data_IF_347371236023
#
_entry.id   IF_347371236023
#
_cell.length_a   1.000
_cell.length_b   1.000
_cell.length_c   1.000
_cell.angle_alpha   90.00
_cell.angle_beta   90.00
_cell.angle_gamma   90.00
#
_symmetry.space_group_name_H-M   'P 1'
#
loop_
_entity.id
_entity.type
_entity.pdbx_description
1 polymer ?
#
# COMPACT_ATOMS: atom_id res chain seq x y z
N UNK A 1 -2.43 7.32 -24.39
CA UNK A 1 -2.92 8.69 -23.38
C UNK A 1 -1.69 8.33 -22.08
N UNK A 2 -1.02 9.75 -21.92
CA UNK A 2 0.12 9.94 -21.01
C UNK A 2 -0.50 9.77 -19.43
N UNK A 3 0.37 9.05 -18.98
CA UNK A 3 0.87 8.79 -17.05
C UNK A 3 0.53 9.56 -16.32
N UNK A 4 0.12 10.36 -15.47
CA UNK A 4 0.27 11.23 -14.43
C UNK A 4 1.38 11.29 -13.60
N UNK A 5 2.22 12.21 -13.52
CA UNK A 5 2.74 12.31 -12.27
C UNK A 5 3.23 11.50 -10.99
N UNK A 6 1.58 11.56 -10.77
CA UNK A 6 0.95 10.88 -9.42
C UNK A 6 0.87 9.13 -9.77
N UNK A 7 0.70 8.84 -11.14
CA UNK A 7 0.23 7.58 -11.47
C UNK A 7 1.98 6.84 -11.62
N UNK A 8 2.36 7.58 -12.14
CA UNK A 8 4.08 7.43 -12.60
C UNK A 8 4.79 6.81 -10.82
N UNK A 9 4.68 7.86 -10.15
CA UNK A 9 5.41 7.12 -8.64
C UNK A 9 4.70 6.51 -8.44
N UNK A 10 3.66 6.18 -8.47
CA UNK A 10 2.48 4.93 -7.37
C UNK A 10 2.82 3.58 -8.24
N UNK A 11 3.80 3.20 -9.64
CA UNK A 11 3.98 2.32 -10.49
C UNK A 11 5.80 1.86 -10.23
N UNK A 12 6.57 3.24 -9.76
CA UNK A 12 8.01 3.22 -9.47
C UNK A 12 8.19 2.85 -8.20
N UNK A 13 6.65 2.83 -7.43
CA UNK A 13 6.73 2.78 -5.82
C UNK A 13 7.85 1.56 -5.27
N UNK A 14 7.26 0.58 -6.08
CA UNK A 14 7.82 -0.76 -5.50
C UNK A 14 9.51 -0.81 -5.81
N UNK A 15 10.05 -0.24 -7.05
CA UNK A 15 11.48 0.43 -7.55
C UNK A 15 11.83 1.18 -6.06
N UNK A 16 11.30 2.51 -6.40
CA UNK A 16 12.19 3.33 -5.26
C UNK A 16 12.06 3.65 -3.66
N UNK A 17 11.64 2.42 -3.22
CA UNK A 17 11.23 2.45 -1.90
C UNK A 17 12.43 1.42 -1.31
N UNK A 18 12.97 0.70 -2.30
CA UNK A 18 14.22 0.03 -2.19
C UNK A 18 15.53 0.74 -2.14
N UNK A 19 16.14 0.40 -0.74
CA UNK A 19 17.56 0.77 -0.76
C UNK A 19 19.19 0.10 -0.98
N UNK A 20 18.49 -1.30 -1.27
CA UNK A 20 19.70 -1.89 -1.96
C UNK A 20 20.32 -1.93 -3.77
N UNK A 21 20.72 -2.55 -4.23
CA UNK A 21 21.46 -2.10 -5.38
C UNK A 21 19.66 -3.39 -5.98
N UNK A 22 19.06 -2.44 -7.07
CA UNK A 22 17.84 -2.91 -7.40
C UNK A 22 18.07 -2.96 -9.09
N UNK A 23 17.33 -3.91 -9.47
CA UNK A 23 17.38 -4.08 -11.50
C UNK A 23 15.83 -3.40 -11.69
N UNK A 24 15.49 -2.44 -12.45
CA UNK A 24 14.36 -1.90 -13.28
C UNK A 24 14.53 -2.18 -14.37
N UNK A 25 13.09 -2.56 -14.91
CA UNK A 25 12.78 -2.37 -16.43
C UNK A 25 11.25 -1.70 -16.18
N UNK A 26 12.11 -0.52 -17.30
CA UNK A 26 10.74 0.32 -17.87
C UNK A 26 10.47 0.08 -19.38
N UNK A 27 9.58 -0.11 -19.64
CA UNK A 27 9.10 -0.55 -20.53
C UNK A 27 7.85 0.67 -21.83
N UNK A 28 7.94 0.99 -22.87
CA UNK A 28 7.59 1.70 -23.56
C UNK A 28 7.91 3.30 -23.25
N UNK A 29 8.84 3.43 -22.99
CA UNK A 29 8.82 5.16 -22.41
C UNK A 29 9.89 5.52 -23.68
N UNK A 30 9.59 7.09 -23.78
CA UNK A 30 10.51 7.92 -24.51
C UNK A 30 11.23 8.93 -23.52
N UNK A 31 12.08 10.02 -23.25
CA UNK A 31 12.80 10.45 -22.83
C UNK A 31 11.38 11.71 -22.62
N UNK A 32 12.07 12.43 -21.21
CA UNK A 32 10.47 13.26 -20.41
C UNK A 32 9.06 12.17 -20.36
N UNK A 33 8.71 10.80 -20.56
CA UNK A 33 8.41 10.07 -19.80
C UNK A 33 7.74 10.23 -18.50
N UNK A 34 6.96 10.25 -17.96
CA UNK A 34 6.62 10.74 -16.28
C UNK A 34 7.08 9.31 -15.20
N UNK A 35 7.08 8.10 -16.07
CA UNK A 35 7.05 6.78 -15.34
C UNK A 35 9.01 6.75 -15.25
N UNK A 36 9.63 7.15 -16.66
CA UNK A 36 10.90 6.77 -16.66
C UNK A 36 11.26 8.03 -15.86
N UNK A 37 11.04 9.20 -15.87
CA UNK A 37 11.43 10.41 -14.92
C UNK A 37 11.25 9.98 -13.62
N UNK A 38 10.54 9.40 -13.14
CA UNK A 38 10.25 8.73 -11.97
C UNK A 38 11.23 7.80 -11.26
N UNK A 39 11.29 6.31 -12.23
CA UNK A 39 12.77 5.34 -12.28
C UNK A 39 14.06 6.25 -11.98
N UNK A 40 14.21 7.40 -12.78
CA UNK A 40 16.01 7.88 -13.13
C UNK A 40 15.91 8.62 -11.35
N UNK A 41 15.01 9.48 -11.25
CA UNK A 41 14.54 10.30 -9.89
C UNK A 41 15.20 9.00 -8.57
N UNK A 42 14.85 8.06 -8.28
CA UNK A 42 14.66 7.11 -7.39
C UNK A 42 16.21 5.87 -7.76
N UNK A 43 16.94 6.04 -8.41
CA UNK A 43 17.94 5.27 -8.97
C UNK A 43 19.20 5.60 -8.39
N UNK A 44 19.90 4.60 -7.99
CA UNK A 44 20.70 4.59 -6.80
C UNK A 44 22.33 4.70 -7.44
N UNK A 45 23.66 4.64 -6.99
CA UNK A 45 25.07 3.80 -7.81
C UNK A 45 24.72 2.71 -7.94
N UNK A 46 24.25 1.69 -7.48
CA UNK A 46 24.42 0.14 -7.66
C UNK A 46 23.24 -0.25 -8.31
N UNK A 47 22.37 0.78 -8.53
CA UNK A 47 21.41 0.07 -9.08
C UNK A 47 21.91 -0.44 -10.72
N UNK A 48 20.47 -0.90 -11.38
CA UNK A 48 20.66 -0.87 -12.84
C UNK A 48 19.19 -0.73 -13.17
N UNK A 49 19.30 0.46 -14.63
CA UNK A 49 17.70 0.56 -14.83
C UNK A 49 17.81 0.17 -16.55
N UNK A 50 16.92 -1.06 -17.43
CA UNK A 50 16.58 -1.23 -18.33
C UNK A 50 15.30 -0.19 -19.12
N UNK A 51 15.43 0.34 -19.82
CA UNK A 51 14.49 1.24 -20.44
C UNK A 51 14.10 0.59 -22.27
N UNK A 52 13.21 -0.17 -22.27
CA UNK A 52 13.05 -0.44 -23.77
C UNK A 52 11.92 0.45 -24.13
N UNK A 53 12.33 1.40 -25.10
CA UNK A 53 12.21 2.41 -26.01
C UNK A 53 11.46 1.79 -27.16
N UNK A 54 10.64 2.63 -28.12
CA UNK A 54 11.05 2.34 -29.07
C UNK A 54 11.66 2.74 -29.97
N UNK A 55 11.38 1.95 -31.06
CA UNK A 55 12.39 2.04 -32.72
C UNK A 55 12.76 3.63 -33.02
N UNK A 56 12.03 4.58 -32.94
CA UNK A 56 11.72 5.76 -33.65
C UNK A 56 12.36 6.64 -32.10
N UNK A 57 12.10 6.44 -31.06
CA UNK A 57 13.12 7.42 -30.00
C UNK A 57 13.91 6.72 -29.34
N UNK A 58 14.46 5.79 -29.66
CA UNK A 58 15.56 5.37 -28.98
C UNK A 58 16.72 6.03 -29.11
N UNK A 59 17.80 6.95 -30.13
CA UNK A 59 18.28 7.52 -30.24
C UNK A 59 18.28 8.82 -29.90
N UNK A 60 17.11 9.31 -29.61
CA UNK A 60 16.92 10.41 -28.62
C UNK A 60 17.31 10.22 -27.61
N UNK A 61 16.67 9.04 -27.13
CA UNK A 61 16.79 9.05 -25.25
C UNK A 61 18.27 8.79 -25.21
N UNK A 62 18.55 8.14 -26.04
CA UNK A 62 20.31 8.00 -25.51
C UNK A 62 20.66 8.76 -25.67
N UNK A 63 20.93 9.84 -26.53
CA UNK A 63 21.19 11.04 -26.90
C UNK A 63 21.20 12.54 -25.65
N UNK A 64 19.70 11.99 -24.56
CA UNK A 64 18.90 12.60 -23.68
C UNK A 64 19.99 12.44 -22.52
N UNK A 65 20.36 10.88 -22.05
CA UNK A 65 20.68 10.34 -21.11
C UNK A 65 22.38 10.50 -21.18
N UNK A 66 22.78 10.61 -22.41
CA UNK A 66 24.04 10.96 -22.16
C UNK A 66 24.36 12.36 -21.86
N UNK A 67 23.51 13.16 -22.17
CA UNK A 67 23.34 14.51 -21.82
C UNK A 67 23.45 14.78 -20.58
N UNK A 68 22.45 13.83 -19.56
CA UNK A 68 22.45 13.95 -18.24
C UNK A 68 22.76 13.82 -17.68
N UNK A 69 24.53 13.59 -17.89
CA UNK A 69 25.53 13.30 -17.31
C UNK A 69 26.08 11.50 -17.01
N UNK A 70 27.21 11.74 -16.06
CA UNK A 70 28.32 10.44 -15.98
C UNK A 70 27.40 9.04 -15.38
N UNK A 71 26.83 9.49 -14.66
CA UNK A 71 26.00 8.71 -13.43
C UNK A 71 24.79 7.79 -14.34
N UNK A 72 24.33 8.21 -15.39
CA UNK A 72 23.15 7.33 -16.20
C UNK A 72 23.88 6.49 -16.68
N UNK A 73 24.77 7.07 -17.63
CA UNK A 73 26.01 6.29 -19.04
C UNK A 73 26.75 4.99 -18.31
N UNK A 74 26.44 4.77 -16.82
CA UNK A 74 27.04 3.39 -16.42
C UNK A 74 25.66 2.35 -15.93
N UNK A 75 24.98 3.07 -15.48
CA UNK A 75 23.60 2.86 -14.99
C UNK A 75 22.19 2.49 -15.72
N UNK A 76 22.11 2.47 -16.69
CA UNK A 76 20.95 2.69 -17.76
C UNK A 76 20.80 2.53 -19.07
N UNK A 77 20.75 1.22 -19.35
CA UNK A 77 21.01 0.73 -20.84
C UNK A 77 19.52 0.75 -21.34
N UNK A 78 19.24 0.99 -22.38
CA UNK A 78 18.52 1.42 -23.69
C UNK A 78 18.65 -0.29 -24.84
N UNK A 79 17.42 -0.35 -24.92
CA UNK A 79 17.16 -1.60 -25.96
C UNK A 79 15.94 -1.50 -26.90
N UNK A 80 15.49 -2.01 -28.00
CA UNK A 80 15.01 -1.55 -28.84
C UNK A 80 13.37 -2.52 -28.67
N UNK A 81 13.43 -3.52 -27.99
CA UNK A 81 12.50 -4.56 -27.94
C UNK A 81 12.88 -5.02 -26.99
N UNK A 82 11.77 -5.52 -26.27
CA UNK A 82 11.37 -6.38 -24.63
C UNK A 82 12.39 -7.44 -24.96
N UNK A 83 12.16 -8.32 -25.73
CA UNK A 83 13.23 -9.59 -26.03
C UNK A 83 14.47 -9.61 -25.90
N UNK A 84 15.03 -8.36 -26.28
CA UNK A 84 16.57 -8.12 -25.77
C UNK A 84 16.81 -7.53 -24.00
N UNK A 85 15.95 -7.41 -23.35
CA UNK A 85 15.67 -7.12 -22.01
C UNK A 85 16.45 -7.93 -21.10
N UNK A 86 17.58 -7.92 -20.18
CA UNK A 86 17.50 -9.05 -19.32
C UNK A 86 15.77 -8.93 -18.09
N UNK A 87 15.82 -10.22 -17.59
CA UNK A 87 14.36 -9.32 -16.57
C UNK A 87 15.01 -8.51 -15.73
N UNK A 88 14.37 -8.50 -14.73
CA UNK A 88 14.49 -7.16 -13.74
C UNK A 88 13.48 -7.60 -12.46
N UNK A 89 14.06 -6.86 -10.72
CA UNK A 89 13.06 -7.11 -9.96
C UNK A 89 12.16 -6.52 -10.24
N UNK A 90 12.40 -5.46 -10.62
CA UNK A 90 10.56 -4.34 -10.64
C UNK A 90 10.77 -3.49 -12.56
N UNK A 91 9.61 -4.15 -12.88
CA UNK A 91 9.15 -4.02 -13.91
C UNK A 91 8.47 -3.48 -14.21
N UNK A 92 8.03 -1.87 -14.81
CA UNK A 92 7.53 -1.11 -14.83
C UNK A 92 6.82 -0.73 -16.04
N UNK A 93 5.56 -0.39 -16.68
CA UNK A 93 4.97 -0.33 -17.67
C UNK A 93 4.70 1.80 -17.32
N UNK A 94 5.01 2.26 -18.91
CA UNK A 94 5.30 3.69 -18.71
C UNK A 94 3.92 4.21 -19.69
N UNK A 95 3.19 3.09 -20.10
CA UNK A 95 2.28 3.67 -20.76
C UNK A 95 0.95 2.77 -19.85
N UNK A 96 -0.44 3.57 -19.89
CA UNK A 96 -1.66 2.33 -19.11
C UNK A 96 -1.71 1.39 -20.07
N UNK A 97 -2.59 0.13 -19.48
CA UNK A 97 -3.01 -0.68 -20.36
C UNK A 97 -4.31 -0.62 -20.98
N UNK A 98 -4.27 0.00 -21.85
CA UNK A 98 -5.75 0.06 -22.89
C UNK A 98 -6.12 -0.88 -24.20
N UNK A 99 -5.59 -1.97 -23.90
CA UNK A 99 -5.50 -2.65 -24.98
C UNK A 99 -6.90 -3.70 -24.90
N UNK A 100 -7.43 -4.35 -26.16
CA UNK A 100 -8.09 -5.83 -25.88
C UNK A 100 -7.34 -7.00 -24.93
N UNK A 101 -8.27 -7.50 -24.49
CA UNK A 101 -7.55 -9.09 -23.65
C UNK A 101 -7.06 -9.74 -24.09
N UNK A 102 -7.03 -10.05 -25.48
CA UNK A 102 -6.19 -10.92 -26.07
C UNK A 102 -4.54 -10.48 -26.14
N UNK A 103 -4.65 -8.97 -26.60
CA UNK A 103 -3.31 -8.57 -26.57
C UNK A 103 -2.92 -7.93 -25.28
N UNK A 104 -3.51 -8.38 -24.16
CA UNK A 104 -3.41 -7.94 -23.24
C UNK A 104 -2.24 -9.46 -22.49
N UNK A 105 -3.26 -9.77 -22.59
CA UNK A 105 -2.51 -11.54 -22.43
C UNK A 105 -1.30 -12.13 -23.15
N UNK A 106 -0.86 -11.70 -24.15
CA UNK A 106 -0.09 -12.40 -24.99
C UNK A 106 1.15 -11.16 -24.88
N UNK A 107 1.03 -9.91 -24.25
CA UNK A 107 1.93 -9.17 -23.74
C UNK A 107 2.37 -9.46 -22.58
N UNK A 108 1.30 -9.84 -21.77
CA UNK A 108 1.51 -10.40 -20.30
C UNK A 108 2.78 -11.52 -20.40
N UNK A 109 2.15 -12.96 -21.29
CA UNK A 109 3.34 -13.48 -21.66
C UNK A 109 4.86 -13.34 -21.35
N UNK A 110 5.43 -12.77 -22.59
CA UNK A 110 6.41 -11.75 -22.39
C UNK A 110 7.11 -11.38 -21.50
N UNK A 111 6.18 -10.33 -21.10
CA UNK A 111 6.51 -9.43 -19.46
C UNK A 111 6.50 -10.37 -18.25
N UNK A 112 5.69 -11.34 -17.86
CA UNK A 112 6.50 -12.53 -16.89
C UNK A 112 7.93 -13.55 -17.02
N UNK A 113 8.09 -13.46 -18.34
CA UNK A 113 9.39 -13.71 -18.53
C UNK A 113 10.55 -12.97 -17.93
N UNK A 114 10.21 -11.18 -17.95
CA UNK A 114 10.80 -10.70 -17.84
C UNK A 114 10.97 -9.79 -16.20
N UNK A 115 10.10 -10.65 -15.66
CA UNK A 115 10.02 -10.28 -13.66
C UNK A 115 10.79 -11.90 -13.35
N UNK A 116 11.82 -11.52 -12.52
CA UNK A 116 12.75 -12.29 -11.70
C UNK A 116 11.99 -12.92 -10.73
N UNK A 117 12.31 -13.69 -10.15
CA UNK A 117 12.22 -14.59 -9.14
C UNK A 117 11.34 -13.88 -7.71
N UNK A 118 10.39 -13.93 -7.64
CA UNK A 118 10.00 -12.62 -6.46
C UNK A 118 9.77 -11.03 -6.73
N UNK A 119 10.05 -10.93 -7.87
CA UNK A 119 9.96 -9.55 -8.47
C UNK A 119 8.31 -9.04 -8.68
N UNK A 120 8.32 -7.88 -9.08
CA UNK A 120 7.02 -7.23 -9.65
C UNK A 120 6.55 -6.52 -10.53
N UNK A 121 5.80 -7.29 -10.86
CA UNK A 121 5.06 -5.81 -12.45
C UNK A 121 4.28 -5.04 -12.14
N UNK A 122 4.83 -3.59 -12.28
CA UNK A 122 3.45 -2.55 -12.37
C UNK A 122 2.87 -1.64 -13.54
N UNK A 123 1.68 -1.79 -13.16
CA UNK A 123 0.86 -1.05 -14.44
C UNK A 123 -0.11 -0.47 -13.81
N UNK A 124 -0.23 0.90 -14.95
CA UNK A 124 -1.68 1.47 -15.17
C UNK A 124 -2.91 0.78 -15.77
N UNK A 125 -3.89 0.78 -15.51
CA UNK A 125 -5.19 1.15 -16.04
C UNK A 125 -6.03 1.92 -15.48
N UNK A 126 -7.26 1.81 -17.44
CA UNK A 126 -8.01 2.93 -16.51
C UNK A 126 -9.33 2.23 -15.81
N UNK A 127 -10.23 2.41 -15.61
CA UNK A 127 -11.49 1.74 -14.79
C UNK A 127 -12.08 1.53 -15.91
N UNK A 128 -12.05 1.44 -17.17
CA UNK A 128 -12.53 1.46 -18.30
C UNK A 128 -12.16 0.61 -19.55
N UNK A 129 -10.61 0.08 -19.09
CA UNK A 129 -10.40 -0.46 -19.98
C UNK A 129 -10.88 -2.14 -20.41
N UNK A 130 -10.58 -2.32 -21.57
CA UNK A 130 -11.23 -3.73 -22.16
C UNK A 130 -11.00 -4.72 -21.37
N UNK A 131 -9.59 -5.12 -21.04
CA UNK A 131 -8.70 -5.51 -20.58
C UNK A 131 -9.61 -6.10 -19.01
N UNK A 132 -10.33 -5.07 -18.25
CA UNK A 132 -10.78 -5.29 -17.20
C UNK A 132 -10.82 -6.66 -16.17
N UNK A 133 -11.10 -7.70 -16.83
CA UNK A 133 -11.94 -9.17 -16.29
C UNK A 133 -10.54 -10.03 -15.88
N UNK A 134 -9.52 -9.81 -17.08
CA UNK A 134 -8.24 -10.16 -16.90
C UNK A 134 -7.38 -10.05 -16.31
N UNK A 135 -7.35 -8.84 -16.08
CA UNK A 135 -6.51 -8.05 -14.87
C UNK A 135 -7.54 -8.01 -13.67
N UNK A 136 -8.45 -8.25 -13.52
CA UNK A 136 -9.10 -8.52 -12.12
C UNK A 136 -8.78 -9.87 -11.41
N UNK A 137 -9.00 -11.05 -12.57
CA UNK A 137 -8.40 -12.80 -12.52
C UNK A 137 -6.69 -12.38 -11.81
N UNK A 138 -5.84 -11.89 -12.94
CA UNK A 138 -4.74 -11.37 -12.67
C UNK A 138 -4.46 -10.93 -10.91
N UNK A 139 -4.80 -9.95 -11.16
CA UNK A 139 -4.93 -9.03 -9.34
C UNK A 139 -5.50 -10.15 -7.96
N UNK A 140 -6.61 -11.42 -8.55
CA UNK A 140 -6.77 -11.82 -7.60
C UNK A 140 -5.45 -13.05 -7.26
N UNK A 141 -4.90 -13.01 -8.65
CA UNK A 141 -4.24 -14.62 -8.08
C UNK A 141 -2.56 -14.01 -7.66
N UNK A 142 -1.87 -13.09 -8.12
CA UNK A 142 -0.50 -12.58 -8.21
C UNK A 142 -0.40 -11.61 -7.59
N UNK A 143 -1.70 -10.21 -7.38
CA UNK A 143 -1.84 -9.35 -6.63
C UNK A 143 -1.19 -8.73 -5.66
N UNK A 144 -0.18 -7.81 -5.18
CA UNK A 144 -0.04 -8.48 -3.88
C UNK A 144 -0.37 -6.36 -3.49
N UNK A 145 -0.88 -5.36 -4.48
CA UNK A 145 -1.45 -3.91 -3.97
C UNK A 145 -1.88 -3.52 -5.36
N UNK A 146 -3.05 -2.84 -5.06
CA UNK A 146 -4.13 -2.13 -5.86
C UNK A 146 -4.20 -0.62 -5.63
N UNK A 147 -4.18 0.47 -6.09
CA UNK A 147 -4.15 1.57 -6.00
C UNK A 147 -4.82 2.70 -6.75
N UNK A 148 -6.02 3.28 -6.12
CA UNK A 148 -6.52 4.30 -7.35
C UNK A 148 -5.74 5.65 -7.21
N UNK A 149 -5.62 6.20 -8.34
CA UNK A 149 -5.05 7.01 -8.44
C UNK A 149 -6.05 8.49 -8.92
N UNK A 150 -7.52 9.30 -8.14
CA UNK A 150 -8.55 9.77 -8.44
C UNK A 150 -7.79 11.24 -8.82
N UNK A 151 -6.54 11.49 -9.01
CA UNK A 151 -6.09 12.65 -9.25
C UNK A 151 -5.37 12.81 -10.78
N UNK A 152 -5.24 11.68 -11.26
CA UNK A 152 -5.59 11.34 -13.35
C UNK A 152 -6.55 11.52 -13.60
N UNK A 153 -6.26 12.04 -14.86
CA UNK A 153 -7.09 12.34 -15.71
C UNK A 153 -6.86 11.86 -16.64
N UNK A 154 -8.11 10.51 -17.23
CA UNK A 154 -8.69 9.87 -16.34
C UNK A 154 -8.40 9.09 -15.03
N UNK A 155 -9.35 8.90 -14.10
CA UNK A 155 -8.79 8.15 -13.09
C UNK A 155 -8.16 6.93 -13.36
N UNK A 156 -6.91 6.64 -13.10
CA UNK A 156 -6.10 5.26 -13.73
C UNK A 156 -6.60 4.42 -11.98
N UNK A 157 -6.26 3.16 -12.33
CA UNK A 157 -5.67 2.47 -10.97
C UNK A 157 -4.21 1.49 -10.88
N UNK A 158 -3.49 1.69 -10.54
CA UNK A 158 -2.31 1.06 -10.20
C UNK A 158 -2.27 -0.61 -9.97
N UNK A 159 -1.82 -0.88 -10.58
CA UNK A 159 -1.39 -2.50 -10.03
C UNK A 159 -0.41 -3.02 -10.17
N UNK A 160 -0.04 -4.07 -8.33
CA UNK A 160 1.66 -4.60 -8.55
C UNK A 160 1.11 -6.32 -8.60
N UNK A 161 1.86 -6.45 -9.34
CA UNK A 161 1.80 -8.22 -9.03
C UNK A 161 3.30 -8.86 -8.97
N UNK A 162 2.68 -9.43 -8.67
CA UNK A 162 4.49 -11.02 -8.41
C UNK A 162 4.03 -12.33 -9.09
N UNK A 163 4.44 -11.67 -10.27
CA UNK A 163 4.24 -12.79 -11.13
C UNK A 163 5.30 -14.04 -12.14
N UNK A 164 6.68 -13.66 -10.87
CA UNK A 164 7.86 -14.29 -11.92
C UNK A 164 7.46 -15.94 -12.01
N UNK A 165 9.00 -16.42 -12.71
CA UNK A 165 8.61 -18.20 -12.73
C UNK A 165 8.77 -18.67 -11.59
N UNK A 166 8.92 -17.94 -9.96
CA UNK A 166 8.92 -18.47 -8.71
C UNK A 166 7.38 -18.58 -8.08
N UNK A 167 6.56 -18.04 -8.58
CA UNK A 167 5.21 -18.03 -8.48
C UNK A 167 4.28 -19.63 -7.85
N UNK A 168 5.17 -20.31 -8.39
CA UNK A 168 4.59 -22.07 -7.51
C UNK A 168 6.12 -22.50 -6.92
N UNK A 169 5.89 -22.60 -5.31
CA UNK A 169 6.17 -23.77 -4.29
C UNK A 169 7.99 -23.54 -4.26
N UNK A 170 7.99 -24.03 -2.93
CA UNK A 170 9.20 -24.89 -2.43
C UNK A 170 10.20 -24.17 -1.87
N UNK A 171 10.31 -23.76 -0.82
CA UNK A 171 11.35 -24.00 0.51
C UNK A 171 12.44 -22.66 0.18
N UNK A 172 12.88 -22.19 -0.92
CA UNK A 172 13.60 -21.37 -0.91
C UNK A 172 13.45 -19.76 -0.82
N UNK A 173 14.30 -19.13 0.07
CA UNK A 173 14.35 -17.80 0.55
C UNK A 173 14.11 -16.70 -0.89
N UNK A 174 12.55 -16.15 -0.80
CA UNK A 174 12.61 -15.24 -1.92
C UNK A 174 13.99 -14.05 -1.90
N UNK A 175 14.77 -13.85 -2.96
CA UNK A 175 15.67 -12.65 -3.20
C UNK A 175 14.95 -11.41 -3.33
N UNK A 176 14.20 -11.12 -2.24
CA UNK A 176 13.83 -9.60 -2.33
C UNK A 176 14.38 -8.97 -1.52
N UNK A 177 14.82 -7.78 -1.10
CA UNK A 177 15.00 -7.19 -0.26
C UNK A 177 14.57 -7.30 1.25
N UNK A 178 15.16 -7.62 2.08
CA UNK A 178 14.83 -7.66 3.73
C UNK A 178 13.85 -6.54 3.91
N UNK A 179 12.32 -6.78 4.12
CA UNK A 179 11.05 -5.63 4.29
C UNK A 179 11.90 -4.33 5.35
N UNK A 180 12.31 -5.02 6.39
CA UNK A 180 13.46 -4.08 7.37
C UNK A 180 13.92 -2.99 6.40
N UNK A 181 14.74 -2.82 5.03
CA UNK A 181 15.35 -2.42 4.09
C UNK A 181 14.10 -1.56 3.76
N UNK A 182 12.93 -1.85 3.33
CA UNK A 182 12.11 -1.03 3.08
C UNK A 182 11.75 0.46 3.69
N UNK A 183 11.79 1.38 2.50
CA UNK A 183 11.21 2.44 2.84
C UNK A 183 9.80 2.28 2.43
N UNK A 184 8.70 3.34 3.27
CA UNK A 184 7.57 3.63 3.06
C UNK A 184 7.00 3.82 1.86
N UNK A 185 5.90 2.97 1.22
CA UNK A 185 5.29 3.32 0.44
C UNK A 185 4.93 4.42 0.20
N UNK A 186 4.37 5.20 -1.38
CA UNK A 186 3.92 6.64 -1.66
C UNK A 186 2.70 6.04 -1.20
N UNK A 187 1.92 7.13 -1.28
CA UNK A 187 0.59 7.35 -0.46
C UNK A 187 -0.04 7.35 -1.95
N UNK A 188 -0.09 6.81 -2.49
CA UNK A 188 -1.29 6.49 -3.89
C UNK A 188 -2.29 6.95 -3.52
N UNK A 189 -2.86 6.17 -2.44
CA UNK A 189 -4.75 6.71 -2.01
C UNK A 189 -4.81 7.68 -0.85
N UNK A 190 -4.03 9.29 -1.01
CA UNK A 190 -3.72 9.97 -0.18
C UNK A 190 -3.89 11.33 -1.18
N UNK A 191 -4.40 12.08 -1.03
CA UNK A 191 -4.52 13.67 -1.74
C UNK A 191 -4.17 14.79 -0.36
N UNK A 192 -2.84 15.74 -0.73
CA UNK A 192 -2.58 16.82 0.08
C UNK A 192 -3.64 17.65 0.00
N UNK A 193 -3.59 18.40 1.32
CA UNK A 193 -4.69 19.23 1.33
C UNK A 193 -4.18 20.83 1.94
N UNK A 194 -3.31 20.19 2.77
CA UNK A 194 -1.79 21.26 3.17
C UNK A 194 -0.67 20.46 3.10
N UNK A 195 0.57 21.38 3.35
CA UNK A 195 1.89 20.65 3.31
C UNK A 195 1.86 19.34 4.72
N UNK A 196 1.07 19.05 5.50
CA UNK A 196 0.87 18.23 6.82
C UNK A 196 -0.17 17.23 6.79
N UNK A 197 -1.13 17.79 6.22
CA UNK A 197 -2.67 16.67 6.05
C UNK A 197 -2.97 17.04 4.60
N UNK A 198 -3.12 14.94 4.56
CA UNK A 198 -3.62 15.00 3.44
C UNK A 198 -4.85 14.37 3.60
N UNK A 199 -5.69 14.10 2.75
CA UNK A 199 -7.18 13.35 2.98
C UNK A 199 -7.22 12.21 2.05
N UNK A 200 -7.47 11.00 2.94
CA UNK A 200 -7.71 9.34 1.95
C UNK A 200 -8.83 9.78 0.49
N UNK A 201 -8.44 9.29 -0.14
CA UNK A 201 -9.15 8.88 -1.76
C UNK A 201 -10.73 8.75 -1.80
N UNK A 202 -10.96 7.73 -0.74
CA UNK A 202 -12.49 7.62 0.20
C UNK A 202 -13.20 8.90 0.86
N UNK A 203 -11.85 9.76 1.29
CA UNK A 203 -12.67 11.08 1.76
C UNK A 203 -12.78 12.41 0.64
N UNK A 204 -11.79 12.01 0.05
CA UNK A 204 -11.89 12.88 -1.15
C UNK A 204 -13.29 12.51 -2.37
N UNK A 205 -13.46 11.53 -2.62
CA UNK A 205 -14.48 10.89 -3.43
C UNK A 205 -16.16 11.52 -2.32
N UNK A 206 -15.75 11.20 -0.94
CA UNK A 206 -16.95 11.73 -0.45
C UNK A 206 -17.66 13.12 -0.34
N UNK A 207 -16.29 13.78 -0.24
CA UNK A 207 -16.51 15.29 -0.09
C UNK A 207 -16.79 15.84 -1.54
N UNK A 208 -16.23 15.26 -2.28
CA UNK A 208 -16.87 15.92 -3.95
C UNK A 208 -18.39 15.44 -4.35
N UNK A 209 -18.69 14.11 -3.55
CA UNK A 209 -20.17 14.03 -3.94
C UNK A 209 -21.45 14.80 -3.26
N UNK A 210 -20.78 15.22 -1.83
CA UNK A 210 -21.18 15.86 -1.12
C UNK A 210 -21.34 17.69 -1.32
N UNK A 211 -20.36 18.08 -1.68
CA UNK A 211 -20.40 19.46 -2.15
C UNK A 211 -21.06 19.17 -3.79
N UNK A 212 -20.93 18.34 -4.71
CA UNK A 212 -21.84 18.20 -6.26
C UNK A 212 -22.97 18.37 -5.31
N UNK A 213 -23.56 17.43 -4.32
CA UNK A 213 -24.82 17.18 -4.28
C UNK A 213 -25.03 18.89 -3.35
N UNK A 214 -24.54 19.30 -2.45
CA UNK A 214 -25.05 21.04 -2.38
C UNK A 214 -25.32 21.99 -3.68
N UNK A 215 -24.30 21.32 -4.48
CA UNK A 215 -24.33 22.71 -6.18
C UNK A 215 -25.75 22.06 -6.61
N UNK A 216 -26.01 21.44 -6.69
CA UNK A 216 -27.37 21.15 -7.59
C UNK A 216 -28.28 20.91 -7.02
N UNK A 217 -28.69 20.94 -5.45
CA UNK A 217 -29.71 21.35 -4.25
C UNK A 217 -29.59 22.84 -4.79
N UNK A 218 -28.38 23.78 -4.75
CA UNK A 218 -28.47 24.97 -4.85
C UNK A 218 -29.24 25.47 -5.91
N UNK A 219 -29.19 24.88 -7.22
CA UNK A 219 -29.21 25.03 -8.62
C UNK A 219 -30.57 25.01 -9.04
N UNK A 220 -31.22 23.91 -7.95
CA UNK A 220 -32.67 23.43 -8.56
C UNK A 220 -33.45 24.01 -7.04
N UNK A 221 -33.15 24.41 -6.23
CA UNK A 221 -33.87 25.54 -5.51
C UNK A 221 -33.06 26.33 -4.77
N UNK A 222 -32.64 27.74 -5.59
CA UNK A 222 -31.92 28.99 -5.07
C UNK A 222 -32.57 29.29 -4.08
N UNK A 223 -34.07 29.33 -3.22
CA UNK A 223 -34.35 30.11 -2.14
C UNK A 223 -34.08 28.92 -1.03
N UNK A 224 -33.87 27.64 -1.17
CA UNK A 224 -33.97 27.26 -0.38
C UNK A 224 -32.65 26.77 0.59
N UNK A 225 -32.46 26.73 1.59
CA UNK A 225 -31.31 26.64 2.44
C UNK A 225 -30.49 25.49 2.61
N UNK A 226 -31.80 24.18 2.06
CA UNK A 226 -31.51 23.00 2.06
C UNK A 226 -29.78 22.44 1.52
N UNK A 227 -29.27 22.79 0.45
CA UNK A 227 -28.03 22.81 0.07
C UNK A 227 -27.11 23.06 1.22
N UNK A 228 -27.49 23.58 2.61
CA UNK A 228 -26.01 23.75 3.27
C UNK A 228 -25.72 23.06 3.94
N UNK A 229 -26.92 21.73 3.61
CA UNK A 229 -26.73 20.33 5.02
C UNK A 229 -25.40 19.59 4.38
N UNK A 230 -25.16 19.13 3.18
CA UNK A 230 -24.24 18.26 2.18
C UNK A 230 -22.96 18.84 2.00
N UNK A 231 -22.91 20.20 1.71
CA UNK A 231 -21.80 21.18 2.25
C UNK A 231 -21.35 21.52 3.60
N UNK A 232 -22.49 21.47 4.68
CA UNK A 232 -21.39 21.23 5.81
C UNK A 232 -21.08 20.10 6.46
N UNK A 233 -22.07 19.26 5.96
CA UNK A 233 -21.41 17.37 5.90
C UNK A 233 -19.75 17.13 5.44
N UNK A 234 -19.40 18.06 4.32
CA UNK A 234 -17.88 17.52 3.78
C UNK A 234 -17.06 17.80 4.69
N UNK A 235 -17.28 18.61 6.22
CA UNK A 235 -16.07 18.83 6.59
C UNK A 235 -15.45 17.78 7.88
N UNK A 236 -16.77 17.42 8.41
CA UNK A 236 -16.24 16.05 9.06
C UNK A 236 -16.06 15.20 8.57
N UNK A 237 -16.74 14.70 7.53
CA UNK A 237 -15.96 13.65 6.22
C UNK A 237 -14.57 14.14 6.09
N UNK A 238 -14.34 15.08 5.85
CA UNK A 238 -12.96 15.41 5.68
C UNK A 238 -11.94 15.44 6.71
N UNK A 239 -12.33 15.93 7.94
CA UNK A 239 -11.60 15.20 8.87
C UNK A 239 -11.55 13.89 9.49
N UNK A 240 -12.56 13.20 9.39
CA UNK A 240 -12.65 11.65 9.34
C UNK A 240 -11.67 11.14 8.75
N UNK A 241 -11.56 11.22 7.41
CA UNK A 241 -10.42 10.74 6.35
C UNK A 241 -8.92 10.97 6.46
N UNK A 242 -8.69 12.16 7.27
CA UNK A 242 -7.72 12.54 7.52
C UNK A 242 -6.47 11.65 7.47
N UNK A 243 -5.49 12.34 7.04
CA UNK A 243 -4.48 11.57 6.98
C UNK A 243 -3.11 12.46 7.31
N UNK A 244 -2.68 13.02 8.38
CA UNK A 244 -1.63 13.62 8.79
C UNK A 244 -0.28 12.79 8.83
N UNK A 245 0.52 13.84 8.27
CA UNK A 245 2.03 13.16 7.88
C UNK A 245 2.55 12.91 9.58
N UNK A 246 3.31 11.77 9.18
CA UNK A 246 3.68 11.10 10.64
C UNK A 246 5.35 10.94 10.24
N UNK A 247 6.37 10.64 11.08
CA UNK A 247 7.57 10.76 10.99
C UNK A 247 7.68 9.13 10.30
N UNK A 248 7.01 8.61 10.72
CA UNK A 248 7.96 7.02 10.32
C UNK A 248 6.88 7.48 8.67
N UNK A 249 6.38 7.97 7.58
CA UNK A 249 6.16 8.48 6.70
C UNK A 249 7.50 9.62 5.68
N UNK A 250 8.49 9.56 6.82
CA UNK A 250 9.80 10.52 6.43
C UNK A 250 11.47 9.99 6.36
N UNK A 251 10.74 8.24 7.54
CA UNK A 251 11.79 7.00 8.12
C UNK A 251 12.53 6.44 6.37
N UNK A 252 14.18 7.21 6.46
CA UNK A 252 15.07 6.95 5.43
C UNK A 252 16.07 5.59 6.13
N UNK A 253 15.63 5.38 7.46
CA UNK A 253 15.92 3.75 7.67
C UNK A 253 15.14 3.31 9.14
N UNK A 254 15.53 2.23 9.50
CA UNK A 254 14.65 1.63 11.05
C UNK A 254 15.73 1.79 12.08
N UNK A 255 15.57 3.08 12.44
CA UNK A 255 16.80 3.22 13.83
C UNK A 255 16.16 2.27 15.04
N UNK A 256 15.09 1.54 15.14
CA UNK A 256 14.38 1.10 16.10
C UNK A 256 14.57 -0.55 15.90
N UNK A 257 15.38 -1.10 15.16
CA UNK A 257 14.40 -2.35 14.66
C UNK A 257 14.16 -3.60 16.19
N UNK A 258 13.86 -3.00 17.01
CA UNK A 258 13.60 -3.82 18.26
C UNK A 258 12.08 -3.33 18.99
N UNK A 259 11.53 -2.15 18.03
CA UNK A 259 10.32 -1.38 18.46
C UNK A 259 9.37 -1.74 17.38
N UNK A 260 8.00 -1.99 18.32
CA UNK A 260 6.92 -2.32 17.56
C UNK A 260 5.80 -1.00 17.79
N UNK A 261 5.67 -0.58 16.50
CA UNK A 261 4.58 0.78 16.49
C UNK A 261 3.18 0.56 16.79
N UNK A 262 2.48 1.78 17.27
CA UNK A 262 1.21 1.64 17.56
C UNK A 262 0.66 1.30 15.71
N UNK A 263 -0.60 0.37 15.85
CA UNK A 263 -1.32 -0.11 14.48
C UNK A 263 -2.55 0.80 14.13
N UNK A 264 -3.02 2.20 15.13
CA UNK A 264 -3.71 3.15 14.84
C UNK A 264 -3.58 3.90 15.78
N UNK A 265 -4.31 5.25 15.75
CA UNK A 265 -4.15 6.42 17.24
C UNK A 265 -5.31 5.90 17.76
N UNK A 266 -4.95 6.45 18.94
CA UNK A 266 -6.25 6.24 19.90
C UNK A 266 -5.36 6.36 21.13
N UNK A 267 -6.51 5.11 22.02
CA UNK A 267 -5.91 5.01 23.87
C UNK A 267 -5.88 2.98 23.86
N UNK A 268 -5.17 2.54 24.37
CA UNK A 268 -4.79 1.61 24.86
C UNK A 268 -5.81 1.02 25.95
N UNK A 269 -6.62 -0.02 25.46
CA UNK A 269 -7.87 -0.55 26.10
C UNK A 269 -7.20 -1.95 27.21
N UNK A 270 -6.22 -2.47 26.71
CA UNK A 270 -5.56 -3.33 27.44
C UNK A 270 -4.42 -4.64 26.86
N UNK A 271 -3.53 -4.54 27.75
CA UNK A 271 -2.56 -5.70 27.60
C UNK A 271 -2.49 -6.79 27.90
N UNK A 272 -2.39 -8.18 28.00
CA UNK A 272 -2.68 -9.23 27.90
C UNK A 272 -1.89 -10.47 27.37
N UNK A 273 -1.70 -11.38 27.84
CA UNK A 273 -1.49 -12.95 26.93
C UNK A 273 -2.61 -13.90 26.80
N UNK A 274 -2.60 -13.82 25.44
CA UNK A 274 -3.69 -14.53 24.87
C UNK A 274 -3.29 -15.93 24.09
N UNK A 275 -3.87 -17.00 24.62
CA UNK A 275 -4.18 -18.00 23.21
C UNK A 275 -5.24 -18.03 22.86
N UNK A 276 -5.31 -17.86 21.51
CA UNK A 276 -6.28 -17.88 20.16
C UNK A 276 -6.03 -18.87 19.27
N UNK A 277 -6.89 -19.94 18.93
CA UNK A 277 -6.58 -20.78 18.42
C UNK A 277 -6.92 -20.29 16.41
N UNK A 278 -7.29 -19.37 16.26
CA UNK A 278 -7.23 -19.47 14.47
C UNK A 278 -6.38 -18.06 14.60
N UNK A 279 -5.08 -18.13 15.18
CA UNK A 279 -3.47 -17.96 14.83
C UNK A 279 -2.48 -19.32 14.23
N UNK A 280 -3.50 -20.80 14.94
CA UNK A 280 -2.23 -21.51 15.01
C UNK A 280 -2.35 -21.97 13.08
N UNK A 281 -3.57 -22.21 12.25
CA UNK A 281 -3.50 -22.07 10.98
C UNK A 281 -2.31 -21.15 10.51
N UNK A 282 -2.98 -19.83 10.37
CA UNK A 282 -2.17 -18.73 9.75
C UNK A 282 -0.98 -18.82 9.81
N UNK A 283 0.17 -18.90 11.64
CA UNK A 283 0.73 -18.93 12.09
C UNK A 283 1.75 -19.88 11.83
N UNK A 284 1.35 -20.94 11.85
CA UNK A 284 2.19 -22.41 12.30
C UNK A 284 2.09 -22.87 13.43
N UNK A 285 1.95 -21.97 14.63
CA UNK A 285 1.76 -21.82 16.11
C UNK A 285 0.23 -21.92 17.08
N UNK A 286 0.05 -23.13 16.89
CA UNK A 286 -0.96 -23.87 17.48
C UNK A 286 -0.79 -23.35 18.56
N UNK A 287 -1.85 -22.85 19.36
CA UNK A 287 -1.93 -22.88 20.97
C UNK A 287 -0.66 -22.28 21.78
N UNK A 288 -0.06 -21.40 20.45
CA UNK A 288 1.03 -20.07 21.45
C UNK A 288 -0.15 -19.41 21.86
N UNK A 289 0.91 -18.78 23.24
CA UNK A 289 0.83 -17.35 23.66
C UNK A 289 1.34 -16.44 22.96
N UNK A 290 -0.07 -15.36 22.95
CA UNK A 290 0.49 -14.05 22.38
C UNK A 290 0.29 -12.96 23.13
N UNK A 291 1.20 -12.19 23.22
CA UNK A 291 0.95 -10.25 23.51
C UNK A 291 0.42 -9.90 23.11
N UNK A 292 -1.09 -9.87 23.52
CA UNK A 292 -2.16 -9.17 22.60
C UNK A 292 -2.41 -7.21 23.25
N UNK A 293 -1.83 -6.62 22.41
CA UNK A 293 -2.09 -5.01 22.68
C UNK A 293 -3.11 -4.51 21.82
N UNK A 294 -4.10 -4.29 22.97
CA UNK A 294 -5.56 -3.44 21.95
C UNK A 294 -5.35 -2.16 22.04
N UNK A 295 -6.11 -1.65 21.43
CA UNK A 295 -6.51 -0.18 21.12
C UNK A 295 -7.71 0.77 20.71
N UNK A 296 -8.34 1.29 21.06
CA UNK A 296 -9.74 2.16 20.41
C UNK A 296 -9.60 3.15 19.59
N UNK A 297 -9.49 3.22 18.79
CA UNK A 297 -9.91 4.52 18.18
C UNK A 297 -11.42 5.04 18.46
N UNK A 298 -11.11 6.55 18.92
CA UNK A 298 -12.53 6.97 19.20
C UNK A 298 -13.16 7.67 17.50
N UNK A 299 -14.30 8.39 17.24
CA UNK A 299 -15.06 9.25 15.92
C UNK A 299 -13.87 10.21 15.39
N UNK A 300 -13.28 10.71 16.15
CA UNK A 300 -12.62 12.23 16.22
C UNK A 300 -10.93 11.71 15.80
N UNK A 301 -10.69 10.67 16.10
CA UNK A 301 -9.45 9.76 16.06
C UNK A 301 -8.91 9.51 14.58
N UNK A 302 -7.49 9.82 14.10
CA UNK A 302 -7.07 9.27 12.38
C UNK A 302 -7.45 8.12 12.40
N UNK A 303 -8.71 7.42 11.21
CA UNK A 303 -8.72 6.28 11.34
C UNK A 303 -7.82 5.32 9.87
N UNK A 304 -6.40 6.08 9.88
CA UNK A 304 -5.95 5.19 8.73
C UNK A 304 -4.73 4.33 9.75
N UNK A 305 -4.56 2.85 9.47
CA UNK A 305 -4.11 2.17 10.29
C UNK A 305 -2.29 2.00 9.29
N UNK A 306 -1.24 1.59 10.34
CA UNK A 306 -0.75 1.69 10.04
C UNK A 306 0.30 0.07 10.76
N UNK A 307 1.01 -0.17 9.76
CA UNK A 307 1.98 -1.80 9.92
C UNK A 307 2.79 -1.66 11.54
N UNK A 308 2.61 -1.94 12.26
CA UNK A 308 3.63 -1.82 13.90
C UNK A 308 4.87 -2.63 13.68
N UNK A 309 5.10 -3.37 12.36
CA UNK A 309 6.83 -3.93 12.23
C UNK A 309 6.79 -3.89 10.83
N UNK A 310 8.16 -4.42 10.28
CA UNK A 310 8.55 -3.93 8.73
C UNK A 310 8.38 -5.77 8.92
N UNK A 311 7.82 -6.37 7.26
CA UNK A 311 7.70 -7.81 7.20
C UNK A 311 6.82 -8.15 5.68
N UNK A 312 6.93 -9.09 5.51
CA UNK A 312 5.78 -9.79 4.87
C UNK A 312 4.39 -10.36 4.96
N UNK A 313 3.31 -9.29 4.19
CA UNK A 313 2.12 -10.03 4.21
C UNK A 313 2.08 -11.46 3.83
N UNK A 314 2.10 -12.28 5.05
CA UNK A 314 1.87 -13.80 4.62
C UNK A 314 0.15 -14.64 4.78
N UNK A 315 -0.48 -13.77 5.02
CA UNK A 315 -1.89 -13.99 4.92
C UNK A 315 -2.86 -13.03 5.37
N UNK A 316 -3.99 -12.87 4.96
CA UNK A 316 -4.81 -11.96 5.19
C UNK A 316 -6.37 -12.69 5.10
N UNK A 317 -7.22 -12.64 5.90
CA UNK A 317 -8.36 -12.99 6.19
C UNK A 317 -9.48 -12.74 7.28
N UNK A 318 -10.90 -13.08 6.87
CA UNK A 318 -11.51 -12.18 7.94
C UNK A 318 -12.68 -13.10 8.31
N UNK A 319 -13.07 -12.41 9.65
CA UNK A 319 -14.14 -13.14 10.46
C UNK A 319 -15.76 -12.36 10.29
N UNK A 320 -16.55 -13.05 9.97
CA UNK A 320 -18.00 -12.26 9.98
C UNK A 320 -18.25 -12.01 11.32
N UNK A 321 -18.92 -11.10 11.64
CA UNK A 321 -19.00 -11.24 13.48
C UNK A 321 -20.42 -10.02 13.48
N UNK A 322 -20.22 -9.47 14.76
CA UNK A 322 -21.71 -8.82 15.26
C UNK A 322 -20.41 -7.18 15.19
N UNK A 323 -21.30 -6.00 15.53
CA UNK A 323 -21.02 -4.46 15.75
C UNK A 323 -21.76 -4.52 17.06
N UNK A 324 -21.04 -5.21 18.35
CA UNK A 324 -20.92 -4.76 19.50
C UNK A 324 -20.25 -3.13 19.81
N UNK A 325 -20.39 -2.46 20.82
CA UNK A 325 -19.52 -1.49 21.07
C UNK A 325 -18.11 -2.08 21.71
N UNK A 326 -17.02 -1.10 21.09
CA UNK A 326 -15.43 -1.93 21.24
C UNK A 326 -15.18 -2.04 22.86
N UNK A 327 -15.69 -1.28 23.45
CA UNK A 327 -15.57 -1.47 24.90
C UNK A 327 -16.23 -2.53 25.38
N UNK A 328 -16.85 -3.51 25.31
CA UNK A 328 -17.80 -4.24 25.38
C UNK A 328 -17.15 -6.03 25.33
N UNK A 329 -17.33 -6.99 25.97
CA UNK A 329 -16.51 -8.29 25.71
C UNK A 329 -17.42 -9.04 24.45
N UNK A 330 -18.73 -8.40 24.10
CA UNK A 330 -19.17 -8.65 22.70
C UNK A 330 -18.44 -8.71 21.79
N UNK A 331 -17.32 -7.42 21.81
CA UNK A 331 -16.77 -6.91 20.82
C UNK A 331 -15.97 -8.27 20.25
N UNK A 332 -15.54 -9.05 20.70
CA UNK A 332 -14.38 -10.00 20.59
C UNK A 332 -14.93 -11.08 19.21
N UNK A 333 -16.25 -10.68 18.86
CA UNK A 333 -17.21 -11.52 18.24
C UNK A 333 -17.65 -10.91 17.38
N UNK A 334 -17.03 -9.16 16.92
CA UNK A 334 -16.97 -8.23 15.93
C UNK A 334 -16.61 -8.93 14.63
N UNK A 335 -17.02 -7.96 13.56
CA UNK A 335 -16.64 -8.76 12.32
C UNK A 335 -15.44 -7.97 12.22
N UNK A 336 -14.43 -8.33 11.83
CA UNK A 336 -12.71 -8.54 11.78
C UNK A 336 -11.83 -9.13 10.42
N UNK A 337 -10.98 -8.22 10.39
CA UNK A 337 -9.90 -8.51 9.38
C UNK A 337 -8.34 -8.78 9.93
N UNK A 338 -7.87 -9.98 9.94
CA UNK A 338 -6.71 -10.15 10.55
C UNK A 338 -5.40 -9.66 9.10
N UNK A 339 -4.37 -9.15 9.21
CA UNK A 339 -3.07 -9.30 8.43
C UNK A 339 -2.38 -9.54 9.55
N UNK A 340 -1.57 -10.98 8.86
CA UNK A 340 -0.44 -11.73 9.43
C UNK A 340 1.25 -11.22 8.39
N UNK A 341 1.69 -10.73 9.42
CA UNK A 341 3.25 -10.18 8.70
C UNK A 341 3.79 -10.65 9.49
N UNK A 342 5.02 -12.16 8.54
CA UNK A 342 6.11 -12.39 9.11
C UNK A 342 7.45 -11.50 8.56
N UNK A 343 8.33 -11.40 9.97
CA UNK A 343 9.48 -10.55 9.93
C UNK A 343 10.10 -11.61 10.76
N UNK A 344 11.80 -10.89 11.39
CA UNK A 344 12.66 -12.00 11.55
C UNK A 344 12.54 -11.93 12.27
N UNK A 345 11.46 -11.85 13.42
CA UNK A 345 11.73 -11.94 14.89
C UNK A 345 10.49 -12.79 15.18
N UNK A 346 9.72 -13.11 13.96
CA UNK A 346 8.48 -14.07 14.37
C UNK A 346 7.01 -13.36 13.54
N UNK A 347 6.11 -13.90 13.28
CA UNK A 347 5.00 -13.73 12.93
C UNK A 347 4.21 -12.76 13.92
N UNK A 348 3.89 -11.49 13.14
CA UNK A 348 3.14 -10.12 13.73
C UNK A 348 1.48 -10.72 13.26
N UNK A 349 0.36 -10.62 14.26
CA UNK A 349 -0.98 -10.32 13.61
C UNK A 349 -1.40 -8.77 13.96
N UNK A 350 -2.28 -8.67 13.09
CA UNK A 350 -2.97 -7.25 13.41
C UNK A 350 -4.26 -7.49 13.18
N UNK A 351 -5.06 -7.17 13.59
CA UNK A 351 -6.67 -7.25 13.83
C UNK A 351 -7.18 -6.27 13.70
N UNK A 352 -8.00 -5.64 12.56
CA UNK A 352 -8.88 -4.61 12.52
C UNK A 352 -10.43 -5.07 12.42
N UNK A 353 -10.62 -4.43 13.73
CA UNK A 353 -12.32 -5.20 14.53
C UNK A 353 -13.49 -3.68 14.27
N UNK A 354 -14.47 -4.04 14.03
CA UNK A 354 -15.56 -3.12 13.81
C UNK A 354 -15.95 -2.78 15.30
N UNK A 355 -16.72 -1.75 14.73
CA UNK A 355 -17.64 -1.34 16.22
C UNK A 355 -18.88 -0.81 15.71
N UNK A 356 -19.65 -0.14 16.44
CA UNK A 356 -21.30 -0.18 16.29
C UNK A 356 -21.57 0.27 15.28
N UNK A 357 -21.30 1.52 14.91
CA UNK A 357 -21.84 2.90 13.80
C UNK A 357 -22.17 2.24 12.06
N UNK A 358 -20.44 1.68 11.55
CA UNK A 358 -20.39 1.59 10.67
C UNK A 358 -19.36 0.43 9.83
N UNK A 359 -19.54 -0.31 8.83
CA UNK A 359 -19.16 -1.16 8.89
C UNK A 359 -18.13 -1.92 8.31
N UNK A 360 -17.26 -1.22 7.80
CA UNK A 360 -16.40 -1.17 6.92
C UNK A 360 -14.29 -1.42 7.03
N UNK A 361 -14.25 -2.24 6.86
CA UNK A 361 -12.55 -2.41 6.86
C UNK A 361 -12.48 -2.40 5.71
N UNK A 362 -11.38 -1.39 5.64
CA UNK A 362 -10.41 -1.58 4.10
C UNK A 362 -8.85 -1.76 4.35
N UNK A 363 -8.99 -3.34 3.98
CA UNK A 363 -7.39 -3.93 4.07
C UNK A 363 -6.86 -3.31 2.67
N UNK A 364 -5.71 -2.73 2.13
CA UNK A 364 -5.14 -2.68 1.23
C UNK A 364 -4.17 -3.48 0.63
N UNK A 365 -3.84 -4.48 1.36
CA UNK A 365 -2.44 -5.55 1.38
C UNK A 365 -3.51 -6.70 1.45
N UNK A 366 -2.01 -7.46 0.47
CA UNK A 366 -2.45 -8.83 0.31
C UNK A 366 -1.28 -9.61 0.65
N UNK A 367 -1.58 -11.18 0.73
CA UNK A 367 -0.60 -11.93 1.07
C UNK A 367 0.59 -12.01 -0.53
N UNK A 368 1.83 -11.86 0.13
CA UNK A 368 3.16 -11.51 -0.44
C UNK A 368 3.40 -9.84 -0.63
N UNK A 369 2.55 -8.90 -0.37
CA UNK A 369 2.75 -7.56 -0.01
C UNK A 369 3.94 -7.40 1.25
N UNK A 370 5.24 -6.49 0.45
CA UNK A 370 5.94 -6.26 1.93
C UNK A 370 5.85 -5.04 2.72
N UNK A 371 5.62 -4.78 3.46
CA UNK A 371 5.03 -3.78 4.65
C UNK A 371 6.79 -2.67 5.33
N UNK A 372 6.87 -2.15 5.19
CA UNK A 372 7.54 -1.08 5.80
C UNK A 372 7.20 -0.75 7.48
N UNK A 373 7.93 -0.96 8.23
CA UNK A 373 7.69 -0.59 9.79
C UNK A 373 6.54 1.10 9.65
N UNK A 374 5.50 1.19 10.58
CA UNK A 374 4.44 2.59 10.00
C UNK A 374 4.05 2.69 8.89
N UNK A 375 4.48 1.59 7.86
CA UNK A 375 3.43 1.83 6.71
C UNK A 375 1.78 1.96 6.72
N UNK A 376 1.12 2.64 5.70
CA UNK A 376 0.08 2.45 5.62
C UNK A 376 -0.51 1.21 4.98
N UNK A 377 -1.28 0.61 5.12
CA UNK A 377 -1.59 -0.48 4.91
C UNK A 377 -3.47 -0.85 4.85
N UNK A 378 -3.82 0.74 5.12
CA UNK A 378 -5.51 0.15 5.72
C UNK A 378 -6.15 1.60 6.32
N UNK A 379 -7.71 1.45 6.87
CA UNK A 379 -8.31 2.26 7.34
C UNK A 379 -9.45 1.18 8.02
N UNK A 380 -10.15 1.79 9.54
CA UNK A 380 -11.51 0.97 9.42
C UNK A 380 -12.24 2.48 9.77
N UNK A 381 -13.64 2.36 9.40
CA UNK A 381 -14.45 2.85 9.48
C UNK A 381 -15.20 3.32 10.87
N UNK A 382 -15.35 4.62 11.74
CA UNK A 382 -15.96 4.74 12.72
C UNK A 382 -16.18 3.71 14.08
N UNK A 383 -15.25 3.90 15.10
CA UNK A 383 -15.45 3.78 16.31
C UNK A 383 -14.82 2.41 16.28
N UNK A 384 -13.72 1.85 16.35
CA UNK A 384 -13.08 0.96 15.97
C UNK A 384 -12.16 0.52 16.62
N UNK A 385 -11.73 -0.93 16.70
CA UNK A 385 -10.47 -1.47 17.69
C UNK A 385 -9.77 -2.14 17.17
N UNK A 386 -8.45 -1.93 17.26
CA UNK A 386 -7.02 -2.12 16.54
C UNK A 386 -5.80 -3.32 17.51
N UNK A 387 -5.98 -4.83 16.89
CA UNK A 387 -5.22 -5.50 18.15
C UNK A 387 -3.71 -5.48 17.55
N UNK A 388 -2.79 -5.92 18.33
CA UNK A 388 -1.76 -6.32 17.90
C UNK A 388 -0.94 -7.47 18.37
N UNK A 389 -0.83 -8.36 17.98
CA UNK A 389 -0.64 -9.80 18.31
C UNK A 389 1.20 -9.63 18.13
N UNK A 390 1.79 -10.21 19.36
CA UNK A 390 3.04 -10.92 18.99
C UNK A 390 3.62 -12.22 20.19
N UNK A 391 4.55 -12.79 19.30
CA UNK A 391 4.51 -13.67 20.42
C UNK A 391 5.70 -13.56 21.39
N UNK A 392 4.51 -13.95 22.77
CA UNK A 392 4.31 -13.12 24.03
C UNK A 392 5.65 -13.78 25.04
N UNK A 393 6.81 -14.86 24.51
CA UNK A 393 8.04 -14.96 25.07
C UNK A 393 9.03 -13.89 24.39
N UNK A 394 9.10 -13.45 23.14
CA UNK A 394 10.00 -12.75 22.21
C UNK A 394 9.20 -11.25 22.14
N UNK A 395 8.43 -10.54 22.96
CA UNK A 395 8.05 -8.98 23.09
C UNK A 395 7.63 -8.66 24.28
N UNK A 396 7.77 -7.99 24.50
CA UNK A 396 6.95 -6.98 25.96
C UNK A 396 6.35 -5.83 25.57
N UNK A 397 5.75 -5.44 26.43
CA UNK A 397 4.92 -4.25 26.16
C UNK A 397 5.33 -3.08 26.87
N UNK A 398 5.60 -2.09 26.12
CA UNK A 398 5.70 -0.71 26.47
C UNK A 398 5.17 0.44 26.97
N UNK A 399 3.39 -0.04 26.65
CA UNK A 399 2.51 0.78 26.99
C UNK A 399 1.87 0.34 28.32
N UNK A 400 0.59 0.97 28.91
CA UNK A 400 -0.61 0.61 29.69
C UNK A 400 -1.44 0.73 29.50
N UNK A 401 -2.60 0.20 30.08
CA UNK A 401 -4.32 0.77 29.31
C UNK A 401 -4.48 1.99 30.12
N UNK A 402 -5.10 2.84 29.23
CA UNK A 402 -5.58 4.09 29.26
C UNK A 402 -4.46 5.02 28.49
N UNK A 403 -3.36 4.68 27.89
CA UNK A 403 -1.98 5.37 27.47
C UNK A 403 -2.79 6.23 26.04
N UNK A 404 -2.74 7.22 25.97
CA UNK A 404 -3.11 7.85 24.39
C UNK A 404 -1.48 7.20 23.62
N UNK A 405 -1.70 6.85 21.75
CA UNK A 405 -1.06 6.31 21.33
C UNK A 405 -1.59 7.05 20.02
N UNK A 406 -0.26 6.96 18.70
CA UNK A 406 -0.74 7.63 17.69
C UNK A 406 0.57 6.22 16.67
N UNK A 407 -0.66 5.87 15.49
CA UNK A 407 -0.19 5.23 14.66
C UNK A 407 1.12 5.46 14.23
N UNK A 408 2.02 4.77 14.07
CA UNK A 408 3.39 4.76 13.22
C UNK A 408 4.29 5.79 13.91
N UNK A 409 3.79 5.78 15.12
CA UNK A 409 4.73 6.88 16.26
C UNK A 409 5.15 6.41 17.40
N UNK A 410 4.34 5.70 18.77
CA UNK A 410 4.03 5.29 19.97
C UNK A 410 4.91 3.96 19.64
N UNK A 411 5.97 3.36 20.57
CA UNK A 411 6.40 2.13 20.59
C UNK A 411 5.34 1.57 21.62
N UNK A 412 4.68 0.52 20.84
CA UNK A 412 3.86 -0.44 22.30
C UNK A 412 4.07 -1.71 22.32
N UNK A 413 5.48 -2.07 22.07
CA UNK A 413 5.75 -2.81 22.72
C UNK A 413 7.62 -2.81 22.30
N UNK A 414 8.04 -3.99 22.68
CA UNK A 414 9.88 -4.06 22.34
C UNK A 414 9.98 -5.72 22.17
N UNK A 415 10.62 -5.62 20.80
CA UNK A 415 10.88 -7.69 21.04
C UNK A 415 12.15 -7.59 22.12
N UNK A 416 12.39 -8.97 22.14
CA UNK A 416 13.42 -9.19 23.27
C UNK A 416 14.60 -9.18 22.79
#
# INVERSE_FOLDING_TARGET
MPISKAAARGITDEFARRRGPKTGLVVGASWGNPVLTAALEALMPADRLTVVADAHSIEDLRASLTAEGSWTAGNVTTVADLEDAEPAEDVMLAAPVTVEAEEFIERLALLREKVEPGGVLSFAATLTAPAREEIAELVADYGIGTDLIVRSLPPVRIHKLRIGSASKHEGEPRAIAPAEDLAPAWRASSVAVTPNVHLDSNGVIAAGLLLGTAWAARKIRPSSKAWLLPALAAVPVAAFFRDPQRDADLRGEDDEPEAVLAASDGRIMAVETVADERFGAATGAAGAEWLRVSAYLSLTDVHINRSPVAGEVVDVFTERGGYAKVATAEAEHNAACYTVVATARGRVVIAQRTGAVLRRIVNRTKPGASLAKGERYGLIRFGSRTDVYLPAGAAEAAVVPGEPIRAGETVIARWR
#
